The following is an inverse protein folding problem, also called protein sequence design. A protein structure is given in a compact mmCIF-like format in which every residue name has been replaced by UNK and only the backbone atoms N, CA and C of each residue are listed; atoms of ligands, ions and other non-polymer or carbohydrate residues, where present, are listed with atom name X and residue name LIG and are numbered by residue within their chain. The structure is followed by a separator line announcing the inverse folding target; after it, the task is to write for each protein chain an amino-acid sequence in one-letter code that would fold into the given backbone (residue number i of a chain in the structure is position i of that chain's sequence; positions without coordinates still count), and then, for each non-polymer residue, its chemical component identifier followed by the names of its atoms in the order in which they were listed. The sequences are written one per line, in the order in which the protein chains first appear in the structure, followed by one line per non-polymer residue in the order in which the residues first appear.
data_IF_581422708375
#
_entry.id   IF_581422708375
#
_cell.length_a   1.000
_cell.length_b   1.000
_cell.length_c   1.000
_cell.angle_alpha   90.00
_cell.angle_beta   90.00
_cell.angle_gamma   90.00
#
_symmetry.space_group_name_H-M   'P 1'
#
loop_
_entity.id
_entity.type
_entity.pdbx_description
1 polymer ?
#
# COMPACT_ATOMS: atom_id res chain seq x y z
N UNK A 1 60.26 7.43 9.65
CA UNK A 1 59.61 6.56 9.82
C UNK A 1 58.54 7.01 10.06
N UNK A 2 57.11 6.87 9.64
CA UNK A 2 55.87 6.64 9.84
C UNK A 2 54.85 7.69 9.98
N UNK A 3 53.80 8.32 9.30
CA UNK A 3 52.97 9.09 9.44
C UNK A 3 51.96 7.83 10.49
N UNK A 4 50.85 8.70 11.16
CA UNK A 4 49.75 7.84 10.35
C UNK A 4 48.39 9.24 10.48
N UNK A 5 47.83 8.74 9.46
CA UNK A 5 45.98 9.23 8.81
C UNK A 5 45.46 9.35 9.94
N UNK A 6 44.38 10.38 9.95
CA UNK A 6 42.98 10.29 10.49
C UNK A 6 42.26 11.04 9.77
N UNK A 7 41.62 10.88 8.42
CA UNK A 7 40.62 11.73 7.92
C UNK A 7 39.37 11.19 8.36
N UNK A 8 39.14 12.22 9.07
CA UNK A 8 37.29 12.18 9.46
C UNK A 8 36.22 12.07 8.16
N UNK A 9 36.12 10.91 7.77
CA UNK A 9 35.38 10.54 6.55
C UNK A 9 33.91 11.32 7.02
N UNK A 10 33.47 12.40 6.86
CA UNK A 10 32.13 12.63 6.92
C UNK A 10 31.39 11.94 5.52
N UNK A 11 29.99 11.20 6.00
CA UNK A 11 29.77 10.59 4.44
C UNK A 11 29.16 11.59 3.82
N UNK A 12 29.20 11.70 2.21
CA UNK A 12 28.64 12.55 1.35
C UNK A 12 26.79 12.56 2.29
N UNK A 13 27.06 13.90 2.26
CA UNK A 13 25.74 14.59 2.32
C UNK A 13 25.16 14.43 1.14
N UNK A 14 24.24 13.46 0.25
CA UNK A 14 23.36 13.92 -1.08
C UNK A 14 23.19 15.00 -0.84
N UNK A 15 23.57 15.79 -1.28
CA UNK A 15 23.28 17.70 -1.37
C UNK A 15 22.20 17.28 -2.18
N UNK A 16 20.84 17.71 -1.81
CA UNK A 16 19.55 17.67 -2.06
C UNK A 16 19.82 18.88 -3.16
N UNK A 17 19.55 18.63 -4.94
CA UNK A 17 19.58 19.43 -5.92
C UNK A 17 18.55 20.62 -5.38
N UNK A 18 19.01 21.73 -6.32
CA UNK A 18 17.91 22.66 -6.59
C UNK A 18 16.78 22.39 -6.27
N UNK A 19 15.48 22.52 -4.96
CA UNK A 19 14.52 21.98 -5.11
C UNK A 19 13.64 23.11 -6.15
N UNK A 20 12.97 22.48 -7.08
CA UNK A 20 12.37 22.91 -7.91
C UNK A 20 11.22 23.93 -7.69
N UNK A 21 11.63 25.26 -7.91
CA UNK A 21 10.72 26.34 -8.31
C UNK A 21 9.51 25.96 -8.30
N UNK A 22 8.16 26.65 -7.48
CA UNK A 22 6.78 26.41 -7.80
C UNK A 22 6.53 27.13 -9.28
N UNK A 23 6.64 26.01 -10.04
CA UNK A 23 6.44 26.40 -11.48
C UNK A 23 5.90 25.33 -12.41
N UNK A 24 5.57 25.33 -13.62
CA UNK A 24 4.39 24.14 -14.13
C UNK A 24 5.12 23.23 -14.65
N UNK A 25 6.07 22.47 -14.33
CA UNK A 25 6.65 21.07 -13.92
C UNK A 25 5.88 20.54 -12.49
N UNK A 26 6.37 21.52 -11.78
CA UNK A 26 5.93 21.19 -10.06
C UNK A 26 4.12 20.75 -10.06
N UNK A 27 3.10 21.83 -10.64
CA UNK A 27 2.24 21.79 -10.66
C UNK A 27 1.45 20.48 -11.60
N UNK A 28 2.16 20.16 -12.85
CA UNK A 28 2.02 19.11 -13.53
C UNK A 28 2.04 17.82 -12.61
N UNK A 29 3.26 18.07 -12.17
CA UNK A 29 3.64 17.03 -10.39
C UNK A 29 2.32 16.68 -9.56
N UNK A 30 1.68 17.69 -8.87
CA UNK A 30 0.64 18.00 -8.04
C UNK A 30 -0.28 17.19 -8.32
N UNK A 31 -0.65 17.84 -10.19
CA UNK A 31 -1.94 17.10 -10.69
C UNK A 31 -2.01 16.09 -11.26
N UNK A 32 -0.64 15.53 -11.22
CA UNK A 32 -0.45 14.03 -11.53
C UNK A 32 -0.75 13.48 -10.25
N UNK A 33 -0.17 13.63 -8.82
CA UNK A 33 -0.39 13.13 -7.73
C UNK A 33 -1.76 13.23 -7.20
N UNK A 34 -2.84 14.27 -7.58
CA UNK A 34 -3.94 14.29 -6.98
C UNK A 34 -4.93 13.48 -8.04
N UNK A 35 -4.43 13.17 -9.27
CA UNK A 35 -5.16 12.45 -9.88
C UNK A 35 -5.23 10.91 -9.15
N UNK A 36 -3.63 10.07 -8.70
CA UNK A 36 -3.56 9.19 -8.37
C UNK A 36 -4.19 8.94 -7.01
N UNK A 37 -4.05 9.92 -5.77
CA UNK A 37 -5.15 9.87 -4.89
C UNK A 37 -6.80 9.96 -4.79
N UNK A 38 -6.91 10.95 -6.19
CA UNK A 38 -8.58 10.35 -6.50
C UNK A 38 -8.79 9.01 -7.24
N UNK A 39 -8.11 8.17 -7.80
CA UNK A 39 -8.26 7.34 -7.81
C UNK A 39 -8.56 6.22 -6.66
N UNK A 40 -7.75 6.49 -5.39
CA UNK A 40 -8.18 6.03 -4.31
C UNK A 40 -8.74 6.34 -3.45
N UNK A 41 -9.35 7.27 -3.62
CA UNK A 41 -10.09 8.09 -2.45
C UNK A 41 -11.23 7.05 -2.34
N UNK A 42 -11.95 6.16 -2.98
CA UNK A 42 -13.27 5.39 -2.43
C UNK A 42 -12.75 4.70 -1.29
N UNK A 43 -11.28 4.27 -1.50
CA UNK A 43 -10.98 2.84 -0.19
C UNK A 43 -10.68 3.91 1.03
N UNK A 44 -10.13 5.18 0.69
CA UNK A 44 -9.93 6.09 1.88
C UNK A 44 -11.59 6.47 2.70
N UNK A 45 -12.76 7.07 1.93
CA UNK A 45 -13.42 6.76 2.16
C UNK A 45 -14.38 5.40 2.85
N UNK A 46 -13.85 4.50 2.44
CA UNK A 46 -14.30 3.08 2.96
C UNK A 46 -14.13 3.12 4.76
N UNK A 47 -12.59 3.39 4.80
CA UNK A 47 -11.56 3.33 5.41
C UNK A 47 -12.05 4.40 7.06
N UNK A 48 -12.87 5.73 6.61
CA UNK A 48 -13.66 6.40 6.97
C UNK A 48 -14.95 5.77 7.65
N UNK A 49 -15.79 5.26 6.67
CA UNK A 49 -17.06 4.61 6.85
C UNK A 49 -17.12 3.61 7.76
N UNK A 50 -16.10 2.63 7.62
CA UNK A 50 -16.17 1.03 8.57
C UNK A 50 -16.78 0.84 9.41
N UNK A 51 -16.82 2.36 10.33
CA UNK A 51 -16.86 2.04 11.45
C UNK A 51 -18.92 2.06 11.61
N UNK A 52 -19.37 2.10 10.98
CA UNK A 52 -21.12 2.21 10.06
C UNK A 52 -21.27 0.88 9.78
N UNK A 53 -20.32 -0.01 9.63
CA UNK A 53 -20.68 -1.24 8.61
C UNK A 53 -20.66 -2.74 9.76
N UNK A 54 -21.08 -2.65 10.80
CA UNK A 54 -20.86 -3.64 12.35
C UNK A 54 -19.42 -3.78 12.99
N UNK A 55 -18.78 -2.50 13.22
CA UNK A 55 -18.18 -2.11 14.10
C UNK A 55 -16.99 -3.63 14.55
N UNK A 56 -16.71 -4.88 13.98
CA UNK A 56 -15.57 -5.68 13.39
C UNK A 56 -14.59 -5.21 12.67
N UNK A 57 -15.00 -4.49 11.48
CA UNK A 57 -13.92 -3.84 10.70
C UNK A 57 -13.32 -2.62 10.96
N UNK A 58 -13.61 -1.63 11.86
CA UNK A 58 -12.90 -1.00 12.58
C UNK A 58 -11.62 -1.27 13.14
N UNK A 59 -11.31 -2.31 13.73
CA UNK A 59 -10.07 -2.71 13.65
C UNK A 59 -8.76 -2.36 12.65
N UNK A 60 -9.30 -2.79 11.59
CA UNK A 60 -8.58 -2.96 9.96
C UNK A 60 -8.73 -2.25 9.21
N UNK A 61 -7.29 -0.89 9.02
CA UNK A 61 -6.83 -0.34 8.31
C UNK A 61 -7.45 -0.49 6.47
N UNK A 62 -8.99 0.01 6.01
CA UNK A 62 -9.30 -1.09 5.13
C UNK A 62 -8.53 -0.24 3.64
N UNK A 63 -7.99 1.25 3.70
CA UNK A 63 -7.23 1.48 2.52
C UNK A 63 -6.09 0.94 2.39
N UNK A 64 -5.25 0.38 3.53
CA UNK A 64 -4.21 -0.46 3.67
C UNK A 64 -4.51 -1.97 3.10
N UNK A 65 -5.19 -2.55 3.18
CA UNK A 65 -5.77 -3.91 3.24
C UNK A 65 -5.97 -3.68 1.66
N UNK A 66 -7.40 -2.80 1.39
CA UNK A 66 -7.15 -2.67 -0.06
C UNK A 66 -5.87 -2.45 -1.16
N UNK A 67 -5.02 -1.58 -0.84
CA UNK A 67 -3.64 -1.43 -1.46
C UNK A 67 -2.92 -2.24 -1.28
N UNK A 68 -2.50 -3.33 -0.14
CA UNK A 68 -2.19 -4.32 -0.59
C UNK A 68 -2.15 -5.41 -1.34
N UNK A 69 -3.84 -5.58 -1.33
CA UNK A 69 -4.17 -6.27 -2.64
C UNK A 69 -4.19 -5.88 -3.65
N UNK A 70 -3.87 -4.84 -4.06
CA UNK A 70 -4.07 -4.01 -6.02
C UNK A 70 -2.67 -4.43 -5.78
N UNK A 71 -1.78 -4.45 -4.82
CA UNK A 71 -0.33 -4.23 -5.09
C UNK A 71 0.11 -6.37 -5.52
N UNK A 72 -0.49 -7.15 -4.71
CA UNK A 72 -0.42 -8.72 -4.97
C UNK A 72 -1.11 -9.05 -6.19
N UNK A 73 -2.05 -8.53 -6.21
CA UNK A 73 -2.65 -8.63 -7.77
C UNK A 73 -1.66 -7.95 -8.99
N UNK A 74 -1.13 -7.39 -9.06
CA UNK A 74 -0.69 -6.06 -9.73
C UNK A 74 0.38 -6.91 -9.75
N UNK A 75 1.03 -7.40 -8.94
CA UNK A 75 2.74 -8.45 -9.44
C UNK A 75 2.49 -9.61 -9.16
N UNK A 76 0.94 -9.94 -9.45
CA UNK A 76 0.96 -11.94 -9.83
C UNK A 76 0.51 -11.73 -11.00
N UNK A 77 -0.20 -10.31 -11.76
CA UNK A 77 -0.77 -10.16 -12.93
C UNK A 77 0.09 -10.77 -14.40
N UNK A 78 -0.34 -11.92 -14.71
CA UNK A 78 0.09 -12.84 -15.76
C UNK A 78 -0.83 -12.49 -17.13
N UNK A 79 -0.42 -11.98 -18.03
CA UNK A 79 -0.95 -11.32 -19.21
C UNK A 79 -2.08 -12.39 -19.61
N UNK A 80 -1.85 -13.83 -19.81
CA UNK A 80 -2.67 -14.61 -20.32
C UNK A 80 -3.41 -15.23 -19.17
N UNK A 81 -3.66 -14.82 -17.95
CA UNK A 81 -4.84 -15.73 -16.74
C UNK A 81 -4.75 -14.91 -15.85
N UNK A 82 -4.37 -13.80 -15.25
CA UNK A 82 -4.31 -12.76 -14.07
C UNK A 82 -4.21 -13.68 -13.34
N UNK A 83 -4.59 -12.83 -11.98
CA UNK A 83 -4.14 -13.09 -10.39
C UNK A 83 -5.47 -13.89 -10.29
N UNK A 84 -4.62 -15.11 -9.56
CA UNK A 84 -5.42 -16.03 -8.93
C UNK A 84 -6.00 -15.79 -7.71
N UNK A 85 -7.15 -15.76 -7.78
CA UNK A 85 -7.83 -15.20 -6.52
C UNK A 85 -7.60 -16.43 -5.12
N UNK A 86 -7.58 -16.82 -4.69
CA UNK A 86 -7.31 -18.12 -3.88
C UNK A 86 -5.91 -17.56 -3.13
N UNK A 87 -4.83 -17.89 -4.06
CA UNK A 87 -3.10 -17.09 -3.94
C UNK A 87 -3.39 -15.93 -3.26
N UNK A 88 -3.98 -14.87 -3.75
CA UNK A 88 -3.86 -13.62 -3.75
C UNK A 88 -4.93 -13.45 -2.08
N UNK A 89 -6.11 -13.97 -1.76
CA UNK A 89 -6.39 -14.32 -0.21
C UNK A 89 -5.18 -14.75 0.65
N UNK A 90 -4.91 -16.06 -0.04
CA UNK A 90 -3.66 -16.90 0.84
C UNK A 90 -2.71 -15.82 1.58
N UNK A 91 -2.73 -14.52 0.49
CA UNK A 91 -0.81 -14.23 0.75
C UNK A 91 -1.65 -12.72 1.67
N UNK A 92 -2.55 -12.16 1.43
CA UNK A 92 -3.38 -11.38 2.08
C UNK A 92 -3.57 -11.65 3.48
N UNK A 93 -4.14 -12.18 4.02
CA UNK A 93 -4.67 -13.12 5.33
C UNK A 93 -3.58 -12.64 6.19
N UNK A 94 -2.32 -13.22 5.94
CA UNK A 94 -1.30 -12.75 6.98
C UNK A 94 -1.00 -11.64 7.27
N UNK A 95 -0.97 -10.40 6.40
CA UNK A 95 -1.41 -9.12 6.69
C UNK A 95 -2.09 -8.47 6.98
N UNK A 96 -3.50 -8.70 6.85
CA UNK A 96 -4.51 -8.31 8.42
C UNK A 96 -4.49 -8.74 9.19
N UNK A 97 -4.19 -10.14 9.58
CA UNK A 97 -3.60 -10.97 10.68
C UNK A 97 -2.99 -9.68 11.47
N UNK A 98 -1.98 -9.54 11.31
CA UNK A 98 -0.65 -8.32 11.22
C UNK A 98 -1.54 -7.32 11.81
N UNK A 99 -2.56 -6.65 11.72
CA UNK A 99 -3.60 -5.42 11.79
C UNK A 99 -4.11 -5.77 13.25
N UNK A 100 -4.28 -6.93 13.67
CA UNK A 100 -5.13 -7.29 15.06
C UNK A 100 -4.19 -8.22 15.34
N UNK A 101 -2.99 -8.29 16.08
CA UNK A 101 -2.50 -9.24 16.93
C UNK A 101 -4.05 -9.65 18.38
N UNK A 102 -4.12 -11.10 18.02
CA UNK A 102 -4.96 -11.82 18.82
C UNK A 102 -6.40 -11.02 18.72
N UNK A 103 -6.99 -10.71 17.52
CA UNK A 103 -7.95 -11.16 16.99
C UNK A 103 -8.32 -12.27 16.33
N UNK A 104 -9.65 -12.05 16.01
CA UNK A 104 -10.09 -13.29 15.29
C UNK A 104 -8.98 -13.50 13.70
N UNK A 105 -8.39 -14.70 13.18
CA UNK A 105 -7.97 -14.90 12.41
C UNK A 105 -8.80 -14.72 10.69
N UNK A 106 -8.34 -13.73 9.80
CA UNK A 106 -9.08 -13.90 9.01
C UNK A 106 -9.61 -14.89 8.55
N UNK A 107 -10.52 -15.55 7.58
CA UNK A 107 -10.64 -16.98 6.96
C UNK A 107 -11.63 -17.30 5.79
N UNK A 108 -11.26 -17.53 4.84
CA UNK A 108 -11.95 -17.78 3.50
C UNK A 108 -12.98 -18.71 3.88
N UNK A 109 -13.50 -19.29 4.39
CA UNK A 109 -14.31 -20.32 5.24
C UNK A 109 -15.80 -19.78 4.60
N UNK A 110 -16.27 -18.37 4.82
CA UNK A 110 -17.59 -18.09 4.55
C UNK A 110 -17.59 -17.10 3.35
N UNK A 111 -16.58 -17.58 2.30
CA UNK A 111 -17.03 -16.66 1.06
C UNK A 111 -17.50 -17.38 0.03
N UNK A 112 -18.28 -17.43 -0.64
CA UNK A 112 -18.98 -18.31 -1.77
C UNK A 112 -18.33 -18.12 -3.31
N UNK A 113 -17.91 -19.15 -3.36
CA UNK A 113 -16.66 -19.14 -4.59
C UNK A 113 -17.30 -18.33 -5.80
N UNK A 114 -16.66 -17.45 -6.46
CA UNK A 114 -16.94 -16.34 -7.79
C UNK A 114 -17.61 -15.08 -7.52
N UNK A 115 -17.87 -14.63 -6.17
CA UNK A 115 -18.40 -13.48 -6.09
C UNK A 115 -18.46 -12.22 -6.42
N UNK A 116 -16.49 -12.56 -7.06
CA UNK A 116 -15.79 -11.32 -7.42
C UNK A 116 -15.90 -11.37 -8.91
N UNK A 117 -17.33 -11.40 -9.42
CA UNK A 117 -17.25 -11.49 -10.93
C UNK A 117 -18.00 -10.88 -11.41
N UNK A 118 -18.38 -9.66 -10.96
CA UNK A 118 -19.45 -8.98 -11.62
C UNK A 118 -19.38 -7.73 -11.59
#
# INVERSE_FOLDING_TARGET
MTSPASTDSVPPQLSAGPRPSPGPAADEGLARRLRALACTAPLHDLDARKANLAGEYAVYGMAEVALAAIDLVTLNMDFDTGADHDQIVARLIPRIAAQAPGGPSPSTSGWPAGSWRT
#
